data_IF_365480340301
#
_entry.id   IF_365480340301
#
_cell.length_a   1.000
_cell.length_b   1.000
_cell.length_c   1.000
_cell.angle_alpha   90.00
_cell.angle_beta   90.00
_cell.angle_gamma   90.00
#
_symmetry.space_group_name_H-M   'P 1'
#
loop_
_entity.id
_entity.type
_entity.pdbx_description
1 polymer ?
#
# COMPACT_ATOMS: atom_id res chain seq x y z
N UNK A 1 3.73 24.11 7.35
CA UNK A 1 3.18 23.33 6.31
C UNK A 1 2.13 22.42 7.16
N UNK A 2 0.59 22.61 6.66
CA UNK A 2 -0.13 21.70 7.48
C UNK A 2 -0.37 20.77 5.85
N UNK A 3 0.37 19.06 6.01
CA UNK A 3 0.23 18.57 5.34
C UNK A 3 -0.77 17.71 5.44
N UNK A 4 -1.64 18.01 4.51
CA UNK A 4 -3.25 17.44 3.94
C UNK A 4 -3.26 15.89 3.99
N UNK A 5 -3.88 15.43 4.60
CA UNK A 5 -4.45 14.21 4.68
C UNK A 5 -3.46 13.25 3.30
N UNK A 6 -4.48 13.97 2.07
CA UNK A 6 -3.78 13.39 0.57
C UNK A 6 -2.35 13.14 0.53
N UNK A 7 -1.72 14.15 0.82
CA UNK A 7 -0.12 14.30 0.57
C UNK A 7 0.52 13.30 1.60
N UNK A 8 0.08 13.08 2.97
CA UNK A 8 0.38 12.54 3.61
C UNK A 8 0.42 10.67 3.41
N UNK A 9 -0.98 10.26 2.94
CA UNK A 9 -0.85 9.38 2.00
C UNK A 9 -0.21 8.87 0.67
N UNK A 10 0.09 10.05 -0.12
CA UNK A 10 1.06 9.97 -1.10
C UNK A 10 2.67 9.20 -0.73
N UNK A 11 3.08 9.95 0.17
CA UNK A 11 4.58 10.07 1.21
C UNK A 11 4.65 8.43 1.47
N UNK A 12 3.56 7.88 2.65
CA UNK A 12 3.71 6.59 2.80
C UNK A 12 3.26 5.41 1.84
N UNK A 13 2.82 5.44 0.46
CA UNK A 13 2.73 4.71 -0.75
C UNK A 13 3.68 4.66 -1.41
N UNK A 14 4.51 6.29 -1.29
CA UNK A 14 5.79 6.24 -1.86
C UNK A 14 7.04 5.19 -0.65
N UNK A 15 7.06 5.40 0.08
CA UNK A 15 8.00 4.97 1.25
C UNK A 15 7.90 3.34 0.92
N UNK A 16 6.68 2.90 0.95
CA UNK A 16 6.07 1.21 0.73
C UNK A 16 7.15 0.77 -0.68
N UNK A 17 6.67 1.97 -1.68
CA UNK A 17 7.40 0.95 -3.02
C UNK A 17 8.68 1.11 -3.05
N UNK A 18 9.48 2.30 -2.14
CA UNK A 18 11.13 2.14 -2.28
C UNK A 18 11.46 1.16 -1.54
N UNK A 19 10.56 0.43 -0.07
CA UNK A 19 10.93 -0.68 0.59
C UNK A 19 10.74 -1.75 0.22
N UNK A 20 9.41 -2.07 -0.64
CA UNK A 20 9.61 -3.31 -2.16
C UNK A 20 11.25 -3.64 -2.85
N UNK A 21 11.48 -2.30 -3.50
CA UNK A 21 12.58 -2.56 -4.10
C UNK A 21 13.85 -3.03 -2.83
N UNK A 22 14.34 -2.54 -1.88
CA UNK A 22 15.05 -2.65 -1.11
C UNK A 22 15.09 -3.96 -0.78
N UNK A 23 13.49 -4.61 -0.39
CA UNK A 23 13.49 -5.57 -0.11
C UNK A 23 13.25 -6.78 -0.81
N UNK A 24 14.35 -7.46 -1.63
CA UNK A 24 13.92 -7.41 -2.97
C UNK A 24 13.90 -9.16 -3.19
N UNK A 25 14.65 -9.41 -1.61
CA UNK A 25 14.03 -11.04 -1.45
C UNK A 25 12.88 -11.80 -1.05
N UNK A 26 12.53 -10.98 -0.70
CA UNK A 26 10.69 -11.08 -0.78
C UNK A 26 9.76 -10.51 -1.87
N UNK A 27 8.87 -11.20 -2.33
CA UNK A 27 8.39 -10.99 -3.72
C UNK A 27 6.65 -9.94 -3.02
N UNK A 28 6.69 -9.19 -2.41
CA UNK A 28 5.86 -8.31 -1.90
C UNK A 28 4.95 -7.30 -3.24
N UNK A 29 3.61 -7.46 -2.72
CA UNK A 29 2.36 -6.78 -3.49
C UNK A 29 1.96 -5.91 -2.41
N UNK A 30 1.82 -4.55 -2.79
CA UNK A 30 1.70 -3.15 -2.03
C UNK A 30 0.05 -3.16 -2.81
N UNK A 31 -0.60 -3.24 -1.98
CA UNK A 31 -2.18 -2.90 -2.51
C UNK A 31 -2.80 -1.84 -1.54
N UNK A 32 -3.12 -0.71 -1.69
CA UNK A 32 -4.08 0.31 -1.77
C UNK A 32 -5.56 -0.06 -1.75
N UNK A 33 -6.53 -0.01 -0.72
CA UNK A 33 -7.47 -0.64 0.06
C UNK A 33 -8.46 0.78 -0.32
N UNK A 34 -8.30 1.54 -0.64
CA UNK A 34 -9.08 3.14 -0.50
C UNK A 34 -9.91 2.51 -1.10
N UNK A 35 -11.50 2.75 -0.67
CA UNK A 35 -12.88 2.79 -1.41
C UNK A 35 -12.79 1.26 -2.14
N UNK A 36 -11.73 0.10 -1.55
CA UNK A 36 -12.67 -0.81 -2.37
C UNK A 36 -13.33 -2.16 -1.28
N UNK A 37 -14.51 -2.12 -0.86
CA UNK A 37 -15.78 -2.57 -0.26
C UNK A 37 -14.93 -4.48 -0.30
N UNK A 38 -14.27 -4.92 -1.04
CA UNK A 38 -14.27 -6.71 -1.13
C UNK A 38 -12.61 -6.45 -1.35
N UNK A 39 -11.93 -6.40 -0.40
CA UNK A 39 -10.82 -7.26 0.01
C UNK A 39 -10.32 -8.48 -0.30
N UNK A 40 -11.97 -9.20 0.25
CA UNK A 40 -12.01 -10.74 -0.50
C UNK A 40 -12.06 -10.98 -2.37
N UNK A 41 -12.22 -10.15 -2.94
CA UNK A 41 -11.95 -10.32 -4.65
C UNK A 41 -10.79 -9.36 -5.12
N UNK A 42 -9.54 -9.11 -4.80
CA UNK A 42 -8.90 -8.89 -5.11
C UNK A 42 -8.31 -10.45 -5.03
N UNK A 43 -7.88 -10.64 -6.23
CA UNK A 43 -6.90 -12.22 -6.98
C UNK A 43 -5.62 -11.40 -6.52
N UNK A 44 -4.68 -11.69 -5.14
CA UNK A 44 -3.60 -11.79 -4.82
C UNK A 44 -2.63 -12.64 -5.40
N UNK A 45 -1.68 -11.80 -6.31
CA UNK A 45 -0.49 -12.85 -7.32
C UNK A 45 0.18 -13.46 -6.28
N UNK A 46 0.59 -12.61 -5.12
CA UNK A 46 1.56 -12.67 -4.03
C UNK A 46 1.57 -13.11 -2.61
N UNK A 47 2.10 -14.32 -2.08
CA UNK A 47 2.08 -14.34 -0.99
C UNK A 47 2.10 -13.36 0.36
N UNK A 48 2.66 -12.33 0.24
CA UNK A 48 3.53 -11.25 0.78
C UNK A 48 2.49 -10.47 0.41
N UNK A 49 1.87 -9.67 1.36
CA UNK A 49 1.35 -8.38 1.06
C UNK A 49 1.24 -7.35 2.00
N UNK A 50 1.38 -6.56 1.68
CA UNK A 50 1.29 -5.16 2.25
C UNK A 50 0.15 -3.97 2.20
N UNK A 51 -0.94 -4.35 2.94
CA UNK A 51 -1.84 -3.72 2.73
C UNK A 51 -2.34 -2.13 3.50
N UNK A 52 -2.59 -1.10 2.68
CA UNK A 52 -3.28 0.01 3.35
C UNK A 52 -3.70 0.55 3.09
N UNK A 53 -4.88 0.58 4.36
CA UNK A 53 -6.15 0.99 4.45
C UNK A 53 -6.34 2.78 4.93
N UNK A 54 -6.99 3.59 4.50
CA UNK A 54 -6.91 4.89 5.05
C UNK A 54 -8.78 5.14 5.28
N UNK A 55 -9.05 4.76 6.47
CA UNK A 55 -10.29 5.74 7.30
C UNK A 55 -9.82 6.70 6.93
N UNK A 56 -11.20 7.57 6.43
CA UNK A 56 -11.44 8.90 6.74
C UNK A 56 -12.18 9.34 8.16
#
# INVERSE_FOLDING_TARGET
>A
MILDIYTLQKYIISILQKFKEVAHEFDIQIINTYNHPYISKLTVEKCNILVIKFDN
#
